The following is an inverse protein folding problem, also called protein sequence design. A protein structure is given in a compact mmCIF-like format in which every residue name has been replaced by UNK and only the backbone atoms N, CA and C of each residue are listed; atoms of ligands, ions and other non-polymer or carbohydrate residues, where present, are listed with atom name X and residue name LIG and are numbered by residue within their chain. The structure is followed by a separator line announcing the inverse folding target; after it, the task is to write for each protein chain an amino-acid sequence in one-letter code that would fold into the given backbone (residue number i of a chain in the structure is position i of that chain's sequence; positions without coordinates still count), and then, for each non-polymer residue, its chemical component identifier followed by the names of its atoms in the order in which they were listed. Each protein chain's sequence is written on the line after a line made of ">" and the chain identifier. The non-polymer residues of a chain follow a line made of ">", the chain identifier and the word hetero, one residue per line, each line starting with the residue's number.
data_IF_446128834696
#
_entry.id   IF_446128834696
#
_cell.length_a   1.000
_cell.length_b   1.000
_cell.length_c   1.000
_cell.angle_alpha   90.00
_cell.angle_beta   90.00
_cell.angle_gamma   90.00
#
_symmetry.space_group_name_H-M   'P 1'
#
loop_
_entity.id
_entity.type
_entity.pdbx_description
1 polymer ?
#
# COMPACT_ATOMS: atom_id res chain seq x y z
N UNK A 1 -9.24 4.43 -21.26
CA UNK A 1 -9.91 3.55 -20.15
C UNK A 1 -10.72 5.09 -18.96
N UNK A 2 -10.97 6.07 -19.29
CA UNK A 2 -11.70 7.15 -18.44
C UNK A 2 -11.05 7.53 -17.49
N UNK A 3 -9.69 7.36 -16.80
CA UNK A 3 -8.82 7.84 -15.56
C UNK A 3 -8.29 9.04 -16.22
N UNK A 4 -8.01 9.96 -15.52
CA UNK A 4 -6.56 11.20 -15.32
C UNK A 4 -6.11 11.26 -14.60
N UNK A 5 -4.77 11.34 -14.73
CA UNK A 5 -3.75 11.21 -14.01
C UNK A 5 -3.49 12.66 -12.65
N UNK A 6 -4.20 12.53 -11.94
CA UNK A 6 -4.29 13.37 -10.80
C UNK A 6 -2.55 13.45 -9.72
N UNK A 7 -1.84 12.99 -9.96
CA UNK A 7 -0.56 13.50 -9.19
C UNK A 7 0.11 12.13 -9.47
N UNK A 8 1.37 12.49 -8.94
CA UNK A 8 2.90 11.47 -9.13
C UNK A 8 3.34 11.38 -7.99
N UNK A 9 3.27 9.99 -7.26
CA UNK A 9 3.92 10.08 -5.85
C UNK A 9 5.53 9.25 -5.90
N UNK A 10 6.58 9.60 -5.25
CA UNK A 10 7.50 9.39 -5.01
C UNK A 10 7.89 9.17 -3.65
N UNK A 11 8.28 7.60 -3.06
CA UNK A 11 8.51 7.05 -2.13
C UNK A 11 9.94 7.35 -2.10
N UNK A 12 10.55 7.59 -1.55
CA UNK A 12 12.13 7.95 -1.17
C UNK A 12 13.03 6.90 -0.04
N UNK A 13 13.80 6.52 -0.35
CA UNK A 13 14.68 5.41 0.17
C UNK A 13 15.48 5.72 0.54
N UNK A 14 16.01 6.17 2.31
CA UNK A 14 17.23 6.19 3.05
C UNK A 14 17.78 5.35 2.36
N UNK A 15 18.55 4.41 2.08
CA UNK A 15 19.28 3.59 1.46
C UNK A 15 19.18 3.07 0.00
N UNK A 16 20.22 2.71 -0.29
CA UNK A 16 20.32 2.50 -2.03
C UNK A 16 20.14 0.63 -2.18
N UNK A 17 18.82 0.64 -3.05
CA UNK A 17 18.31 -0.41 -3.18
C UNK A 17 19.31 -1.59 -4.38
N UNK A 18 19.42 -0.64 -5.30
CA UNK A 18 20.02 -1.25 -5.88
C UNK A 18 21.65 0.38 -6.33
N UNK A 19 22.72 0.31 -7.27
CA UNK A 19 23.33 0.85 -7.80
C UNK A 19 23.85 0.62 -9.12
N UNK A 20 23.93 1.17 -10.24
CA UNK A 20 24.24 1.36 -11.22
C UNK A 20 24.69 2.32 -11.95
N UNK A 21 23.92 3.19 -13.03
CA UNK A 21 24.58 4.37 -13.41
C UNK A 21 23.72 5.18 -12.63
N UNK A 22 22.77 4.95 -11.62
CA UNK A 22 22.58 5.92 -10.36
C UNK A 22 22.50 5.15 -9.08
N UNK A 23 22.20 5.69 -8.15
CA UNK A 23 22.39 5.20 -6.42
C UNK A 23 20.38 5.18 -6.98
N UNK A 24 19.70 3.78 -6.88
CA UNK A 24 18.74 3.35 -6.79
C UNK A 24 17.82 4.12 -5.67
N UNK A 25 17.48 5.01 -4.91
CA UNK A 25 16.67 5.40 -3.84
C UNK A 25 15.73 5.70 -3.98
N UNK A 26 14.56 5.76 -4.92
CA UNK A 26 12.93 5.77 -4.65
C UNK A 26 12.18 4.88 -5.42
N UNK A 27 11.15 4.71 -5.32
CA UNK A 27 9.79 4.07 -5.98
C UNK A 27 8.84 5.10 -6.76
N UNK A 28 8.10 5.01 -7.28
CA UNK A 28 6.86 5.78 -7.57
C UNK A 28 5.55 5.00 -7.93
N UNK A 29 5.26 5.66 -8.04
CA UNK A 29 3.26 5.38 -8.11
C UNK A 29 2.64 6.73 -8.78
N UNK A 30 1.57 6.45 -9.73
CA UNK A 30 0.95 7.62 -10.30
C UNK A 30 -0.28 7.24 -9.73
N UNK A 31 -0.97 8.66 -9.17
CA UNK A 31 -2.27 8.46 -8.78
C UNK A 31 -3.42 8.86 -9.69
N UNK A 32 -4.47 7.58 -10.44
CA UNK A 32 -5.74 8.17 -11.37
C UNK A 32 -6.73 8.24 -10.46
N UNK A 33 -7.72 8.89 -11.26
CA UNK A 33 -8.91 9.06 -10.80
C UNK A 33 -9.49 8.94 -11.84
N UNK A 34 -10.42 8.68 -11.73
CA UNK A 34 -12.25 8.55 -12.86
C UNK A 34 -13.08 9.79 -12.01
N UNK A 35 -13.96 10.01 -13.43
CA UNK A 35 -14.73 11.44 -12.90
C UNK A 35 -14.52 12.59 -12.17
N UNK A 36 -14.99 13.02 -11.28
CA UNK A 36 -14.94 14.50 -10.59
C UNK A 36 -15.23 13.74 -8.64
N UNK A 37 -14.00 12.97 -8.74
CA UNK A 37 -14.45 12.56 -6.57
C UNK A 37 -14.04 13.73 -6.41
N UNK A 38 -14.43 14.07 -4.59
CA UNK A 38 -14.14 15.06 -3.81
C UNK A 38 -11.93 14.99 -3.84
N UNK A 39 -11.78 16.22 -3.68
CA UNK A 39 -10.72 16.16 -2.79
C UNK A 39 -10.32 15.42 -1.77
N UNK A 40 -8.83 15.28 -1.57
CA UNK A 40 -9.11 14.78 0.04
C UNK A 40 -8.41 16.00 1.20
N UNK A 41 -9.40 15.93 2.31
CA UNK A 41 -9.33 17.01 2.88
C UNK A 41 -7.90 17.67 3.35
N UNK A 42 -6.97 16.56 3.81
CA UNK A 42 -5.72 16.85 4.01
C UNK A 42 -4.75 16.29 2.72
N UNK A 43 -4.12 17.02 2.06
CA UNK A 43 -3.68 16.87 0.88
C UNK A 43 -2.36 16.36 1.53
N UNK A 44 -1.78 14.57 0.74
CA UNK A 44 0.08 14.32 1.34
C UNK A 44 0.40 14.39 0.25
N UNK A 45 1.71 15.02 0.94
CA UNK A 45 3.12 15.15 0.23
C UNK A 45 3.00 14.01 -1.21
N UNK A 46 3.23 14.49 -2.19
CA UNK A 46 4.01 13.45 -3.51
C UNK A 46 5.19 13.15 -3.30
N UNK A 47 6.07 13.68 -1.91
CA UNK A 47 7.19 13.17 -1.80
C UNK A 47 7.18 12.39 -0.37
N UNK A 48 7.02 11.00 0.32
CA UNK A 48 6.96 10.03 1.16
C UNK A 48 8.35 9.75 1.52
N UNK A 49 8.43 9.95 2.52
CA UNK A 49 9.44 8.75 2.97
C UNK A 49 9.00 7.32 3.27
N UNK A 50 9.96 6.44 2.49
CA UNK A 50 9.54 4.92 3.18
C UNK A 50 10.55 4.26 3.65
N UNK A 51 10.75 4.31 4.91
CA UNK A 51 11.38 3.49 6.00
C UNK A 51 11.34 1.78 4.98
N UNK A 52 12.75 1.13 5.81
CA UNK A 52 13.02 -0.29 5.36
C UNK A 52 12.42 -1.14 6.44
N UNK A 53 11.38 -1.85 5.23
CA UNK A 53 10.41 -2.59 6.30
C UNK A 53 11.48 -4.06 6.62
N UNK A 54 12.56 -4.40 6.81
CA UNK A 54 13.79 -5.37 6.97
C UNK A 54 12.89 -6.15 5.76
N UNK A 55 12.22 -6.49 4.87
CA UNK A 55 11.96 -7.61 4.01
C UNK A 55 11.58 -8.77 4.79
N UNK A 56 11.42 -9.30 6.60
CA UNK A 56 11.37 -10.49 7.06
C UNK A 56 10.12 -11.36 6.66
N UNK A 57 9.41 -10.97 5.72
CA UNK A 57 8.46 -12.10 5.06
C UNK A 57 8.32 -12.16 3.82
N UNK A 58 8.41 -11.27 2.96
CA UNK A 58 9.02 -11.17 1.39
C UNK A 58 9.77 -10.20 0.98
N UNK A 59 10.46 -10.64 -0.47
CA UNK A 59 11.45 -9.62 -0.89
C UNK A 59 11.13 -7.94 -1.14
N UNK A 60 9.83 -7.77 -1.45
CA UNK A 60 9.36 -6.67 -2.10
C UNK A 60 8.23 -6.55 -0.98
N UNK A 61 7.67 -6.74 0.77
CA UNK A 61 7.21 -6.04 1.37
C UNK A 61 7.02 -4.72 1.52
N UNK A 62 6.08 -3.97 0.64
CA UNK A 62 6.05 -2.42 1.14
C UNK A 62 5.48 -2.20 2.58
N UNK A 63 5.60 -1.32 3.29
CA UNK A 63 5.74 -1.24 4.64
C UNK A 63 3.84 -0.45 4.77
N UNK A 64 3.38 -1.26 5.61
CA UNK A 64 2.04 -0.94 5.93
C UNK A 64 1.68 0.28 6.42
N UNK A 65 2.86 1.51 7.09
CA UNK A 65 2.85 2.36 7.44
C UNK A 65 2.85 3.81 6.47
N UNK A 66 3.22 3.23 5.08
CA UNK A 66 3.49 4.00 4.22
C UNK A 66 2.03 4.00 3.09
N UNK A 67 1.55 3.02 3.26
CA UNK A 67 0.22 2.61 2.64
C UNK A 67 -0.92 3.18 3.08
N UNK A 68 -1.22 2.74 4.78
CA UNK A 68 -2.50 3.64 5.51
C UNK A 68 -2.70 5.26 5.52
N UNK A 69 -1.60 6.13 5.43
CA UNK A 69 -1.84 7.31 4.94
C UNK A 69 -2.89 7.43 3.68
N UNK A 70 -2.30 6.73 3.17
CA UNK A 70 -2.52 6.79 1.17
C UNK A 70 -4.50 6.74 1.18
N UNK A 71 -4.33 4.82 1.92
CA UNK A 71 -5.49 4.30 2.12
C UNK A 71 -6.43 5.24 2.51
N UNK A 72 -6.20 6.03 3.94
CA UNK A 72 -7.15 7.11 4.69
C UNK A 72 -7.24 8.66 3.76
N UNK A 73 -6.70 8.86 3.31
CA UNK A 73 -6.11 10.34 2.14
C UNK A 73 -7.63 10.16 0.93
N UNK A 74 -7.66 8.49 0.14
CA UNK A 74 -8.33 8.55 -1.15
C UNK A 74 -9.48 7.52 -0.95
N UNK A 75 -9.80 7.10 -0.03
CA UNK A 75 -10.68 6.37 0.62
C UNK A 75 -11.85 6.56 1.83
N UNK A 76 -12.97 6.33 2.17
CA UNK A 76 -13.70 6.65 3.56
C UNK A 76 -14.40 5.16 4.07
N UNK A 77 -13.97 5.65 5.91
CA UNK A 77 -14.43 4.26 6.40
C UNK A 77 -15.35 3.87 5.61
N UNK A 78 -15.52 1.96 5.89
CA UNK A 78 -16.90 1.35 4.86
C UNK A 78 -16.39 1.28 3.71
N UNK A 79 -15.91 2.15 2.92
CA UNK A 79 -15.50 1.60 1.66
C UNK A 79 -13.98 0.83 0.83
N UNK A 80 -14.30 0.12 0.13
CA UNK A 80 -13.49 -1.05 -0.54
C UNK A 80 -12.44 -0.83 -1.12
N UNK A 81 -11.34 -1.29 -0.75
CA UNK A 81 -9.89 -1.20 -1.61
C UNK A 81 -9.62 -2.56 -2.11
N UNK A 82 -8.99 -2.14 -3.32
CA UNK A 82 -8.85 -3.68 -4.01
C UNK A 82 -7.62 -3.42 -4.58
N UNK A 83 -6.91 -4.80 -4.10
CA UNK A 83 -5.50 -4.85 -4.84
C UNK A 83 -5.61 -6.04 -5.50
N UNK A 84 -5.01 -6.11 -6.84
CA UNK A 84 -5.30 -7.17 -7.60
C UNK A 84 -3.62 -8.04 -7.55
N UNK A 85 -2.58 -7.33 -6.93
CA UNK A 85 -1.33 -8.26 -6.92
C UNK A 85 -1.24 -7.89 -5.37
N UNK A 86 -1.71 -8.45 -4.55
CA UNK A 86 -1.72 -8.10 -3.18
C UNK A 86 -0.59 -8.86 -2.49
N UNK A 87 0.58 -9.81 -3.20
CA UNK A 87 1.62 -10.44 -2.90
C UNK A 87 1.49 -10.80 -1.06
N UNK A 88 2.18 -9.83 -0.73
CA UNK A 88 2.52 -10.42 1.03
C UNK A 88 1.38 -9.63 1.89
N UNK A 89 0.42 -9.19 0.95
CA UNK A 89 -1.63 -8.37 1.31
C UNK A 89 -0.66 -7.46 2.52
N UNK A 90 0.21 -6.69 2.29
CA UNK A 90 0.38 -4.74 2.71
C UNK A 90 -0.56 -4.04 2.50
N UNK A 91 -1.38 -3.82 1.71
CA UNK A 91 -2.37 -3.27 1.17
C UNK A 91 -3.73 -3.65 2.32
N UNK A 92 -4.13 -4.49 1.90
CA UNK A 92 -5.31 -5.63 2.92
C UNK A 92 -5.26 -5.25 4.12
N UNK A 93 -4.06 -5.47 4.86
CA UNK A 93 -3.64 -5.37 6.50
C UNK A 93 -4.03 -3.98 6.49
N UNK A 94 -3.52 -2.69 6.33
CA UNK A 94 -3.29 -1.51 6.16
C UNK A 94 -5.16 -0.94 5.46
N UNK A 95 -5.73 -1.14 5.47
CA UNK A 95 -7.05 -1.21 4.39
C UNK A 95 -7.80 -1.33 5.66
N UNK A 96 -7.86 -2.95 6.62
CA UNK A 96 -8.55 -3.86 7.98
C UNK A 96 -8.12 -2.13 9.18
N UNK A 97 -6.84 -1.77 9.16
CA UNK A 97 -6.39 -1.06 10.19
C UNK A 97 -7.07 -0.13 10.16
N UNK A 98 -7.49 0.63 9.12
CA UNK A 98 -8.19 2.18 8.71
C UNK A 98 -9.99 1.90 8.34
N UNK A 99 -10.60 0.42 8.94
CA UNK A 99 -11.83 0.39 9.07
C UNK A 99 -12.19 0.56 7.84
N UNK A 100 -11.37 0.00 6.23
CA UNK A 100 -11.95 -0.46 4.83
C UNK A 100 -12.22 -1.74 4.69
N UNK A 101 -13.16 -1.96 3.93
CA UNK A 101 -13.32 -3.69 3.65
C UNK A 101 -11.99 -3.98 2.16
N UNK A 102 -12.11 -4.26 1.71
CA UNK A 102 -10.79 -5.13 0.84
C UNK A 102 -10.90 -6.39 0.23
N UNK A 103 -10.36 -6.54 -0.98
CA UNK A 103 -10.50 -7.66 -2.14
C UNK A 103 -9.01 -7.45 -2.57
N UNK A 104 -8.39 -8.69 -2.18
CA UNK A 104 -6.95 -9.11 -2.79
C UNK A 104 -6.67 -10.03 -3.63
N UNK A 105 -6.32 -9.85 -4.80
CA UNK A 105 -6.07 -10.98 -6.03
C UNK A 105 -4.25 -11.59 -5.29
N UNK A 106 -4.28 -12.73 -5.37
CA UNK A 106 -2.65 -12.92 -5.95
C UNK A 106 -2.51 -14.12 -6.28
N UNK A 107 -2.02 -14.51 -8.09
CA UNK A 107 -1.66 -15.34 -8.73
C UNK A 107 -0.61 -17.01 -8.02
N UNK A 108 0.66 -16.28 -7.36
CA UNK A 108 1.08 -16.93 -6.72
C UNK A 108 0.48 -17.71 -5.88
N UNK A 109 0.61 -19.01 -5.63
CA UNK A 109 0.05 -19.77 -4.44
C UNK A 109 1.19 -19.99 -3.12
N UNK A 110 2.04 -19.62 -3.22
CA UNK A 110 2.68 -19.40 -1.96
C UNK A 110 2.81 -18.20 -1.43
N UNK A 111 3.18 -16.74 -2.52
CA UNK A 111 2.54 -15.69 -1.93
C UNK A 111 1.02 -15.15 -1.04
N UNK A 112 -0.19 -16.22 -2.18
CA UNK A 112 -1.69 -16.64 -1.57
C UNK A 112 -1.40 -16.68 0.36
N UNK A 113 -0.85 -18.07 0.46
CA UNK A 113 -0.90 -18.60 1.40
C UNK A 113 -0.05 -17.54 2.70
N UNK A 114 1.43 -16.64 2.37
CA UNK A 114 1.46 -15.54 3.26
C UNK A 114 0.71 -14.87 3.28
N UNK A 115 -0.25 -14.19 2.30
CA UNK A 115 -1.34 -13.06 2.40
C UNK A 115 -2.13 -13.68 3.40
N UNK A 116 -2.75 -14.80 3.43
CA UNK A 116 -3.87 -15.28 4.14
C UNK A 116 -2.99 -15.70 5.46
N UNK A 117 -1.72 -16.31 5.88
CA UNK A 117 -1.36 -16.86 7.14
C UNK A 117 -1.30 -15.20 7.78
N UNK A 118 -0.81 -13.93 7.28
CA UNK A 118 -0.12 -12.45 7.43
C UNK A 118 -1.73 -12.31 8.40
N UNK A 119 -3.17 -12.49 7.22
CA UNK A 119 -3.95 -11.47 7.40
C UNK A 119 -4.83 -12.19 8.49
N UNK A 120 -4.51 -13.66 9.27
CA UNK A 120 -4.99 -14.36 10.32
C UNK A 120 -4.21 -13.73 11.76
N UNK A 121 -2.84 -13.38 11.61
CA UNK A 121 -2.35 -13.24 12.31
C UNK A 121 -2.71 -11.91 12.74
N UNK A 122 -2.72 -11.00 11.90
CA UNK A 122 -3.55 -9.18 12.24
C UNK A 122 -4.92 -9.84 12.84
N UNK A 123 -6.10 -10.58 12.26
CA UNK A 123 -7.09 -10.86 13.01
C UNK A 123 -7.33 -10.59 15.08
N UNK A 124 -6.30 -11.52 15.23
CA UNK A 124 -5.69 -11.66 16.79
C UNK A 124 -5.65 -10.45 17.62
N UNK A 125 -4.92 -9.59 16.93
CA UNK A 125 -4.70 -8.08 17.52
C UNK A 125 -5.69 -7.44 17.58
N UNK A 126 -6.83 -7.62 16.58
CA UNK A 126 -7.88 -6.55 16.72
C UNK A 126 -8.87 -6.84 17.57
N UNK A 127 -9.05 -8.39 18.21
CA UNK A 127 -10.20 -8.72 18.86
C UNK A 127 -9.85 -8.38 20.83
N UNK A 128 -9.27 -7.73 20.88
CA UNK A 128 -8.33 -7.43 22.21
C UNK A 128 -8.83 -5.96 22.41
N UNK A 129 -10.28 -5.44 22.50
CA UNK A 129 -10.53 -4.01 22.85
C UNK A 129 -11.87 -4.14 23.60
#
# INVERSE_FOLDING_TARGET
>A
AGFRIAGHIVFRKRYTSKSAFLQYRHEQAMLLVKGNPDRPANPLRDVIDMPYSGNRLHPTQKPTAVLTPLIESFSRPGDTVMDPFAGSASTLIAARAVGRNFIGIELDPVHYQTACNRLADNQTQGRAA
#
